data_IF_973403996793
#
_entry.id   IF_973403996793
#
_cell.length_a   1.000
_cell.length_b   1.000
_cell.length_c   1.000
_cell.angle_alpha   90.00
_cell.angle_beta   90.00
_cell.angle_gamma   90.00
#
_symmetry.space_group_name_H-M   'P 1'
#
loop_
_entity.id
_entity.type
_entity.pdbx_description
1 polymer ?
#
# COMPACT_ATOMS: atom_id res chain seq x y z
N UNK A 1 27.61 35.25 -21.37
CA UNK A 1 27.63 34.60 -20.28
C UNK A 1 26.41 34.50 -20.35
N UNK A 2 25.70 33.38 -20.93
CA UNK A 2 23.88 32.94 -20.69
C UNK A 2 23.66 31.37 -20.48
N UNK A 3 24.81 30.24 -20.88
CA UNK A 3 24.80 29.33 -20.89
C UNK A 3 24.79 28.39 -19.68
N UNK A 4 25.01 28.64 -18.03
CA UNK A 4 24.95 28.29 -17.05
C UNK A 4 23.59 28.09 -16.42
N UNK A 5 22.59 29.69 -16.91
CA UNK A 5 21.78 29.53 -16.23
C UNK A 5 20.44 28.31 -16.51
N UNK A 6 20.51 28.46 -17.76
CA UNK A 6 19.49 27.45 -18.49
C UNK A 6 19.98 26.21 -18.38
N UNK A 7 21.35 25.48 -18.01
CA UNK A 7 21.95 24.56 -17.85
C UNK A 7 21.51 23.95 -16.32
N UNK A 8 20.63 24.79 -15.67
CA UNK A 8 20.90 24.86 -13.78
C UNK A 8 19.36 24.84 -13.96
N UNK A 9 18.33 25.55 -14.85
CA UNK A 9 16.33 25.26 -14.96
C UNK A 9 16.50 24.18 -15.79
N UNK A 10 17.07 23.75 -16.71
CA UNK A 10 16.75 22.29 -17.37
C UNK A 10 17.25 20.80 -16.19
N UNK A 11 18.17 21.15 -15.51
CA UNK A 11 18.47 20.08 -14.48
C UNK A 11 17.17 20.24 -13.48
N UNK A 12 17.10 21.18 -12.35
CA UNK A 12 15.77 21.48 -11.51
C UNK A 12 14.55 21.35 -12.77
N UNK A 13 14.09 21.04 -13.55
CA UNK A 13 13.20 20.64 -14.42
C UNK A 13 13.54 18.77 -13.97
N UNK A 14 14.18 18.63 -14.95
CA UNK A 14 14.52 17.40 -14.55
C UNK A 14 15.02 16.33 -13.03
N UNK A 15 15.07 17.12 -12.64
CA UNK A 15 15.06 16.54 -11.21
C UNK A 15 13.32 17.02 -10.78
N UNK A 16 12.82 17.75 -10.68
CA UNK A 16 11.80 17.81 -10.10
C UNK A 16 10.72 16.46 -10.83
N UNK A 17 10.41 16.11 -12.14
CA UNK A 17 10.06 15.06 -12.96
C UNK A 17 10.29 13.79 -12.44
N UNK A 18 11.65 13.58 -11.99
CA UNK A 18 12.43 12.75 -11.60
C UNK A 18 12.03 12.24 -10.50
N UNK A 19 11.81 12.91 -9.10
CA UNK A 19 11.43 12.81 -7.91
C UNK A 19 9.91 12.78 -7.73
N UNK A 20 8.73 13.10 -9.11
CA UNK A 20 6.88 12.94 -9.44
C UNK A 20 7.35 11.33 -9.72
N UNK A 21 7.50 11.06 -10.33
CA UNK A 21 7.73 9.61 -10.89
C UNK A 21 8.56 8.65 -9.84
N UNK A 22 9.42 8.84 -9.14
CA UNK A 22 9.71 7.88 -8.10
C UNK A 22 8.55 8.28 -7.13
N UNK A 23 8.25 8.91 -6.48
CA UNK A 23 6.95 8.64 -5.45
C UNK A 23 5.62 8.39 -6.20
N UNK A 24 5.32 8.22 -7.65
CA UNK A 24 3.97 7.77 -8.20
C UNK A 24 4.39 6.25 -8.37
N UNK A 25 5.46 5.64 -8.58
CA UNK A 25 5.95 4.68 -9.04
C UNK A 25 6.02 3.66 -7.47
N UNK A 26 6.45 4.49 -6.63
CA UNK A 26 6.71 3.66 -5.07
C UNK A 26 5.20 3.72 -3.86
N UNK A 27 4.42 4.60 -4.35
CA UNK A 27 3.37 5.10 -4.01
C UNK A 27 2.16 3.83 -4.81
N UNK A 28 2.64 3.73 -5.86
CA UNK A 28 1.79 2.35 -6.70
C UNK A 28 2.21 1.03 -6.15
N UNK A 29 3.35 0.81 -6.38
CA UNK A 29 3.64 -0.34 -5.76
C UNK A 29 3.42 -0.79 -4.22
N UNK A 30 4.05 -0.03 -3.34
CA UNK A 30 3.65 -0.14 -1.72
C UNK A 30 1.87 -0.32 -1.83
N UNK A 31 1.29 0.83 -2.60
CA UNK A 31 -0.30 0.03 -2.35
C UNK A 31 -0.73 -0.52 -2.60
N UNK A 32 -0.54 -1.07 -4.29
CA UNK A 32 -0.68 -2.66 -4.63
C UNK A 32 -0.50 -4.15 -4.19
N UNK A 33 0.83 -3.74 -3.38
CA UNK A 33 1.22 -4.98 -1.88
C UNK A 33 0.73 -4.98 -0.88
N UNK A 34 0.79 -3.61 0.10
CA UNK A 34 -0.35 -3.75 0.84
C UNK A 34 -1.40 -3.63 1.28
N UNK A 35 -2.04 -3.34 -0.40
CA UNK A 35 -3.34 -2.94 -0.75
C UNK A 35 -4.20 -4.56 -0.96
N UNK A 36 -3.05 -5.55 -1.29
CA UNK A 36 -3.42 -7.28 -1.00
C UNK A 36 -3.65 -7.70 0.00
N UNK A 37 -2.70 -7.57 0.37
CA UNK A 37 -2.92 -8.11 2.33
C UNK A 37 -4.10 -7.85 2.81
N UNK A 38 -4.25 -6.33 2.93
CA UNK A 38 -5.27 -5.56 3.84
C UNK A 38 -6.58 -5.68 2.43
N UNK A 39 -6.66 -5.92 1.96
CA UNK A 39 -7.55 -6.54 1.18
C UNK A 39 -8.25 -8.00 1.14
N UNK A 40 -7.46 -9.06 1.91
CA UNK A 40 -7.79 -10.46 2.11
C UNK A 40 -8.28 -10.09 3.55
N UNK A 41 -7.69 -9.86 4.61
CA UNK A 41 -7.73 -9.42 5.75
C UNK A 41 -9.60 -8.67 5.54
N UNK A 42 -9.64 -7.53 4.99
CA UNK A 42 -11.34 -6.76 4.91
C UNK A 42 -11.91 -8.12 4.77
N UNK A 43 -11.79 -8.80 3.76
CA UNK A 43 -12.74 -9.52 3.01
C UNK A 43 -12.96 -10.75 4.02
N UNK A 44 -12.19 -11.23 4.77
CA UNK A 44 -12.22 -12.41 6.00
C UNK A 44 -12.90 -11.70 7.38
N UNK A 45 -12.32 -9.84 7.85
CA UNK A 45 -13.33 -9.30 8.19
C UNK A 45 -14.93 -9.25 8.37
N UNK A 46 -15.27 -8.96 7.28
CA UNK A 46 -16.34 -9.10 6.44
C UNK A 46 -17.23 -10.10 6.47
N UNK A 47 -16.69 -11.06 5.92
CA UNK A 47 -17.20 -12.55 6.30
C UNK A 47 -17.43 -13.24 7.79
N UNK A 48 -16.65 -12.72 8.79
CA UNK A 48 -16.97 -13.21 10.05
C UNK A 48 -18.00 -12.24 10.41
N UNK A 49 -17.95 -11.04 10.63
CA UNK A 49 -19.02 -9.93 10.35
C UNK A 49 -20.49 -10.20 10.20
N UNK A 50 -20.58 -11.47 8.56
CA UNK A 50 -21.67 -11.59 8.54
C UNK A 50 -22.38 -12.85 8.94
N UNK A 51 -21.22 -13.56 9.65
CA UNK A 51 -21.44 -14.86 10.24
C UNK A 51 -21.15 -16.11 8.93
N UNK A 52 -20.40 -15.71 7.99
CA UNK A 52 -20.23 -16.78 7.22
C UNK A 52 -19.23 -17.32 7.18
N UNK A 53 -17.91 -16.72 7.95
CA UNK A 53 -17.06 -17.60 8.61
C UNK A 53 -16.74 -17.55 10.37
N UNK A 54 -15.74 -18.36 10.92
CA UNK A 54 -15.60 -17.77 12.43
C UNK A 54 -14.32 -17.50 12.40
N UNK A 55 -14.39 -16.83 12.82
CA UNK A 55 -12.90 -16.22 13.53
C UNK A 55 -11.88 -17.04 13.77
N UNK A 56 -11.96 -18.08 14.22
CA UNK A 56 -10.88 -19.36 13.99
C UNK A 56 -10.71 -19.52 12.38
N UNK A 57 -11.41 -20.16 11.86
CA UNK A 57 -11.24 -19.91 10.62
C UNK A 57 -10.20 -18.70 9.58
N UNK A 58 -10.82 -17.93 10.11
CA UNK A 58 -10.60 -16.95 9.38
C UNK A 58 -8.62 -16.23 9.43
N UNK A 59 -8.67 -16.78 11.31
CA UNK A 59 -7.06 -16.35 11.74
C UNK A 59 -6.37 -17.18 11.17
N UNK A 60 -6.69 -18.78 11.21
CA UNK A 60 -5.91 -19.08 10.50
C UNK A 60 -5.39 -19.30 9.10
N UNK A 61 -6.48 -19.05 8.58
CA UNK A 61 -5.95 -18.40 6.56
C UNK A 61 -5.14 -17.32 6.62
N UNK A 62 -5.20 -16.36 7.77
CA UNK A 62 -4.48 -14.82 7.74
C UNK A 62 -3.34 -15.10 8.36
N UNK A 63 -2.86 -16.67 8.70
CA UNK A 63 -1.38 -17.27 9.47
C UNK A 63 -1.16 -16.27 11.12
N UNK A 64 -2.17 -15.91 11.96
CA UNK A 64 -2.59 -15.26 12.56
C UNK A 64 -3.25 -15.78 14.17
N UNK A 65 -3.30 -15.45 15.22
CA UNK A 65 -3.82 -15.77 16.24
C UNK A 65 -5.44 -15.28 16.52
N UNK A 66 -6.42 -16.44 16.69
CA UNK A 66 -7.65 -15.79 16.70
C UNK A 66 -7.94 -14.75 17.79
N UNK A 67 -7.05 -14.21 18.60
CA UNK A 67 -7.17 -12.74 19.73
C UNK A 67 -6.39 -11.69 18.52
N UNK A 68 -5.54 -11.82 18.04
CA UNK A 68 -5.27 -10.75 16.86
C UNK A 68 -6.44 -10.56 15.81
N UNK A 69 -7.05 -11.57 15.54
CA UNK A 69 -8.09 -10.92 14.43
C UNK A 69 -9.07 -10.64 15.37
N UNK A 70 -9.62 -11.00 16.09
CA UNK A 70 -10.96 -10.31 16.99
C UNK A 70 -11.21 -9.39 17.57
N UNK A 71 -8.65 -8.35 17.39
CA UNK A 71 -9.07 -7.43 18.08
C UNK A 71 -9.11 -6.19 16.74
N UNK A 72 -9.25 -6.96 15.55
CA UNK A 72 -9.25 -6.65 14.66
C UNK A 72 -10.88 -6.22 14.13
N UNK A 73 -11.76 -6.73 14.71
CA UNK A 73 -12.91 -7.07 13.87
C UNK A 73 -14.28 -5.77 14.81
#
# INVERSE_FOLDING_TARGET
MFSQLRMREEQALLAQDYALETARAEGIERGKVEGREEGKLFAFLDMVRQHVLTSEFASEQLGMTVAEFEALL
#
